data_IF_390007213905
#
_entry.id   IF_390007213905
#
_cell.length_a   1.000
_cell.length_b   1.000
_cell.length_c   1.000
_cell.angle_alpha   90.00
_cell.angle_beta   90.00
_cell.angle_gamma   90.00
#
_symmetry.space_group_name_H-M   'P 1'
#
loop_
_entity.id
_entity.type
_entity.pdbx_description
1 polymer ?
#
# COMPACT_ATOMS: atom_id res chain seq x y z
N UNK A 1 -31.90 -23.82 -15.15
CA UNK A 1 -32.08 -22.87 -14.53
C UNK A 1 -30.77 -22.55 -14.04
N UNK A 2 -30.07 -21.41 -14.91
CA UNK A 2 -28.93 -20.91 -14.39
C UNK A 2 -27.62 -21.54 -13.83
N UNK A 3 -27.08 -21.72 -15.04
CA UNK A 3 -25.01 -21.25 -14.85
C UNK A 3 -25.29 -20.08 -15.19
N UNK A 4 -24.78 -19.28 -13.77
CA UNK A 4 -24.65 -17.64 -14.00
C UNK A 4 -23.25 -17.63 -15.34
N UNK A 5 -23.80 -16.84 -16.32
CA UNK A 5 -23.03 -16.89 -17.21
C UNK A 5 -21.69 -16.05 -16.99
N UNK A 6 -21.50 -15.44 -16.03
CA UNK A 6 -20.26 -14.43 -16.24
C UNK A 6 -19.79 -14.83 -14.41
N UNK A 7 -18.93 -15.31 -13.77
CA UNK A 7 -18.30 -15.35 -12.82
C UNK A 7 -16.93 -14.43 -12.93
N UNK A 8 -17.05 -13.34 -11.58
CA UNK A 8 -15.85 -12.85 -11.30
C UNK A 8 -15.30 -12.93 -10.48
N UNK A 9 -14.06 -12.57 -10.12
CA UNK A 9 -13.50 -13.07 -8.58
C UNK A 9 -12.30 -11.79 -8.61
N UNK A 10 -12.25 -11.38 -7.29
CA UNK A 10 -11.27 -10.42 -7.03
C UNK A 10 -10.16 -10.77 -6.61
N UNK A 11 -9.01 -11.19 -6.78
CA UNK A 11 -7.78 -11.78 -5.76
C UNK A 11 -7.06 -10.62 -5.51
N UNK A 12 -6.83 -10.70 -4.56
CA UNK A 12 -5.92 -9.93 -3.02
C UNK A 12 -4.45 -10.67 -2.92
N UNK A 13 -3.33 -9.96 -2.42
CA UNK A 13 -2.22 -10.63 -1.90
C UNK A 13 -1.49 -11.91 -3.11
N UNK A 14 -1.82 -11.99 -4.71
CA UNK A 14 -1.49 -12.66 -5.16
C UNK A 14 0.16 -12.99 -5.40
N UNK A 15 1.10 -13.75 -5.33
CA UNK A 15 1.97 -14.79 -4.86
C UNK A 15 2.59 -15.92 -6.16
N UNK A 16 3.99 -15.45 -6.60
CA UNK A 16 3.98 -16.66 -7.69
C UNK A 16 4.43 -17.71 -6.93
N UNK A 17 4.26 -18.13 -5.97
CA UNK A 17 4.29 -19.66 -5.25
C UNK A 17 3.13 -19.86 -5.21
N UNK A 18 2.32 -19.10 -5.64
CA UNK A 18 0.63 -19.92 -5.48
C UNK A 18 0.12 -19.63 -6.65
N UNK A 19 1.23 -20.05 -7.70
CA UNK A 19 0.55 -19.73 -9.53
C UNK A 19 -0.29 -21.00 -9.57
N UNK A 20 0.36 -22.19 -9.31
CA UNK A 20 -0.58 -23.22 -9.74
C UNK A 20 -1.87 -23.45 -8.95
N UNK A 21 -1.90 -22.76 -7.65
CA UNK A 21 -3.71 -23.16 -6.96
C UNK A 21 -4.50 -22.14 -7.24
N UNK A 22 -4.16 -21.14 -8.11
CA UNK A 22 -4.79 -19.79 -8.26
C UNK A 22 -5.04 -20.55 -9.79
N UNK A 23 -4.41 -20.92 -10.48
CA UNK A 23 -4.76 -21.93 -11.88
C UNK A 23 -5.39 -22.73 -11.83
N UNK A 24 -5.44 -23.47 -10.85
CA UNK A 24 -6.39 -24.36 -10.85
C UNK A 24 -7.85 -24.17 -10.14
N UNK A 25 -7.72 -23.14 -9.65
CA UNK A 25 -8.61 -22.43 -8.72
C UNK A 25 -9.54 -21.77 -10.33
N UNK A 26 -9.11 -21.41 -10.79
CA UNK A 26 -9.66 -20.16 -11.50
C UNK A 26 -10.42 -20.97 -13.01
N UNK A 27 -9.48 -22.10 -12.87
CA UNK A 27 -10.10 -23.23 -14.09
C UNK A 27 -11.62 -24.16 -13.53
N UNK A 28 -11.21 -25.08 -12.32
CA UNK A 28 -12.48 -25.60 -11.48
C UNK A 28 -13.56 -24.76 -11.46
N UNK A 29 -13.30 -23.53 -11.00
CA UNK A 29 -14.88 -22.11 -11.00
C UNK A 29 -15.20 -22.02 -12.24
N UNK A 30 -14.71 -22.49 -13.11
CA UNK A 30 -15.21 -21.60 -14.23
C UNK A 30 -15.10 -19.88 -14.40
N UNK A 31 -13.83 -19.59 -13.71
CA UNK A 31 -14.16 -17.90 -13.84
C UNK A 31 -14.22 -17.51 -15.18
N UNK A 32 -14.79 -16.05 -15.88
CA UNK A 32 -14.62 -15.23 -16.89
C UNK A 32 -13.94 -14.28 -16.86
N UNK A 33 -13.99 -13.30 -15.54
CA UNK A 33 -13.04 -12.19 -15.18
C UNK A 33 -12.63 -12.23 -13.89
N UNK A 34 -11.10 -11.80 -13.78
CA UNK A 34 -10.40 -11.94 -12.68
C UNK A 34 -9.96 -10.52 -12.37
N UNK A 35 -10.40 -9.91 -11.25
CA UNK A 35 -9.55 -8.38 -11.13
C UNK A 35 -8.61 -8.92 -10.08
N UNK A 36 -7.55 -8.03 -10.09
CA UNK A 36 -6.45 -8.10 -10.02
C UNK A 36 -5.52 -6.95 -8.87
N UNK A 37 -4.74 -6.96 -7.79
CA UNK A 37 -4.90 -5.40 -7.04
C UNK A 37 -3.11 -5.64 -7.77
N UNK A 38 -2.64 -5.93 -8.36
CA UNK A 38 -1.09 -6.14 -8.79
C UNK A 38 -1.23 -6.02 -10.31
N UNK A 39 -0.18 -4.99 -10.73
CA UNK A 39 -0.32 -4.89 -12.29
C UNK A 39 0.27 -6.08 -12.62
N UNK A 40 1.48 -6.12 -12.45
CA UNK A 40 2.37 -7.46 -12.41
C UNK A 40 2.10 -8.95 -12.42
N UNK A 41 0.98 -8.69 -11.82
CA UNK A 41 0.21 -9.89 -11.61
C UNK A 41 -0.93 -10.13 -12.85
N UNK A 42 -1.34 -9.24 -13.36
CA UNK A 42 -2.32 -9.06 -14.52
C UNK A 42 -1.60 -10.02 -15.28
N UNK A 43 -0.39 -9.58 -15.71
CA UNK A 43 0.52 -10.70 -16.86
C UNK A 43 0.48 -12.28 -16.59
N UNK A 44 0.92 -12.08 -15.33
CA UNK A 44 0.76 -13.74 -15.12
C UNK A 44 -0.28 -14.86 -14.96
N UNK A 45 -1.18 -13.86 -15.03
CA UNK A 45 -2.85 -14.64 -15.02
C UNK A 45 -2.81 -14.87 -16.43
N UNK A 46 -2.86 -13.95 -17.39
CA UNK A 46 -2.73 -13.96 -18.68
C UNK A 46 -1.89 -15.07 -19.52
N UNK A 47 -0.76 -15.03 -18.78
CA UNK A 47 0.25 -16.00 -19.07
C UNK A 47 0.15 -17.88 -19.08
N UNK A 48 -1.47 -17.67 -17.96
CA UNK A 48 -1.57 -19.23 -17.71
C UNK A 48 -2.83 -20.09 -18.92
N UNK A 49 -3.01 -18.81 -19.90
CA UNK A 49 -3.46 -20.34 -20.85
C UNK A 49 -4.82 -20.34 -20.72
N UNK A 50 -5.55 -19.63 -19.62
CA UNK A 50 -7.04 -19.52 -19.56
C UNK A 50 -8.11 -19.37 -20.20
N UNK A 51 -9.24 -19.24 -20.29
CA UNK A 51 -10.20 -18.47 -21.43
C UNK A 51 -10.91 -17.85 -20.54
N UNK A 52 -10.07 -16.58 -19.28
CA UNK A 52 -10.57 -15.74 -19.13
C UNK A 52 -10.13 -13.91 -19.39
N UNK A 53 -10.48 -12.88 -18.58
CA UNK A 53 -10.14 -12.19 -18.85
C UNK A 53 -9.40 -11.36 -17.86
N UNK A 54 -8.33 -11.25 -17.12
CA UNK A 54 -7.62 -10.57 -16.56
C UNK A 54 -7.79 -8.72 -16.28
N UNK A 55 -7.73 -8.34 -15.74
CA UNK A 55 -8.20 -6.68 -15.05
C UNK A 55 -7.26 -6.36 -13.82
N UNK A 56 -6.43 -5.08 -14.04
CA UNK A 56 -5.90 -4.09 -12.92
C UNK A 56 -6.87 -3.82 -12.50
N UNK A 57 -7.04 -4.11 -11.12
CA UNK A 57 -8.15 -3.14 -10.34
C UNK A 57 -7.47 -2.98 -8.64
N UNK A 58 -6.68 -1.98 -8.66
CA UNK A 58 -5.60 -1.90 -7.43
C UNK A 58 -6.48 -1.56 -6.33
N UNK A 59 -5.68 -1.68 -5.21
CA UNK A 59 -6.45 -1.13 -4.28
C UNK A 59 -6.70 0.17 -3.47
N UNK A 60 -7.80 0.33 -2.37
CA UNK A 60 -8.08 1.78 -2.47
C UNK A 60 -9.04 1.75 -1.15
N UNK A 61 -8.50 2.99 -0.58
CA UNK A 61 -9.42 3.51 0.78
C UNK A 61 -10.27 4.00 0.56
N UNK A 62 -11.35 3.98 2.08
CA UNK A 62 -11.99 4.61 2.65
C UNK A 62 -11.55 5.66 3.12
N UNK A 63 -11.95 6.78 2.35
CA UNK A 63 -11.27 8.44 3.33
C UNK A 63 -11.49 8.46 4.32
N UNK A 64 -12.63 8.25 4.87
CA UNK A 64 -13.69 8.66 6.06
C UNK A 64 -13.67 8.02 7.16
N UNK A 65 -12.38 6.58 7.02
CA UNK A 65 -12.13 5.85 8.09
C UNK A 65 -10.74 6.17 8.46
N UNK A 66 -10.17 6.98 8.45
CA UNK A 66 -8.89 7.80 8.42
C UNK A 66 -9.00 9.31 9.28
N UNK A 67 -8.37 9.51 9.98
CA UNK A 67 -8.25 10.87 10.82
C UNK A 67 -6.81 11.13 10.06
N UNK A 68 -7.12 12.88 10.08
CA UNK A 68 -5.60 13.82 10.04
C UNK A 68 -5.42 14.70 10.95
N UNK A 69 -5.09 14.73 11.62
CA UNK A 69 -4.57 15.71 12.47
C UNK A 69 -3.89 16.99 11.67
N UNK A 70 -4.37 18.37 12.04
CA UNK A 70 -3.50 19.34 11.50
C UNK A 70 -1.55 19.19 11.90
N UNK A 71 -0.63 19.49 10.88
CA UNK A 71 0.43 19.37 11.09
C UNK A 71 1.44 19.80 12.34
N UNK A 72 0.95 20.38 13.53
CA UNK A 72 1.27 21.41 14.87
C UNK A 72 0.68 20.58 15.61
N UNK A 73 -0.52 19.51 14.85
CA UNK A 73 -0.79 18.81 16.39
C UNK A 73 -0.17 17.07 15.79
N UNK A 74 0.73 16.67 15.10
CA UNK A 74 1.65 15.49 15.10
C UNK A 74 2.45 15.50 15.64
N UNK A 75 2.00 14.71 17.45
CA UNK A 75 2.82 14.57 18.55
C UNK A 75 3.90 13.07 18.06
N UNK A 76 3.65 12.18 17.60
CA UNK A 76 4.67 11.00 16.87
C UNK A 76 5.12 11.42 15.81
N UNK A 77 6.37 10.91 15.92
CA UNK A 77 7.43 11.37 15.14
C UNK A 77 7.74 10.58 14.14
N UNK A 78 7.84 9.81 14.51
CA UNK A 78 7.54 8.37 13.96
C UNK A 78 6.76 6.72 13.61
N UNK A 79 6.19 6.60 12.92
CA UNK A 79 5.16 5.30 13.14
C UNK A 79 5.49 4.28 12.05
N UNK A 80 5.75 2.92 12.89
CA UNK A 80 5.81 1.47 12.25
C UNK A 80 4.75 0.96 12.09
N UNK A 81 3.99 0.04 11.08
CA UNK A 81 3.06 -0.55 11.88
C UNK A 81 3.07 -1.63 10.18
N UNK A 82 2.74 -2.92 10.70
CA UNK A 82 2.67 -4.50 9.86
C UNK A 82 4.29 -4.24 9.69
N UNK A 83 4.21 -4.63 8.35
CA UNK A 83 5.96 -5.82 8.02
C UNK A 83 6.80 -4.15 7.83
N UNK A 84 8.08 -4.36 8.97
CA UNK A 84 9.13 -4.18 8.68
C UNK A 84 10.49 -4.63 8.67
N UNK A 85 11.26 -3.20 7.52
CA UNK A 85 12.46 -3.74 7.16
C UNK A 85 13.66 -4.05 8.33
N UNK A 86 14.05 -5.15 8.32
CA UNK A 86 14.48 -5.25 10.08
C UNK A 86 15.79 -4.81 10.72
N UNK A 87 16.82 -4.35 9.78
CA UNK A 87 17.74 -3.52 9.41
C UNK A 87 17.65 -1.69 9.85
N UNK A 88 16.87 -1.21 8.59
CA UNK A 88 16.36 -0.30 8.71
C UNK A 88 15.27 -0.06 10.28
N UNK A 89 14.84 -0.80 10.84
CA UNK A 89 13.65 -0.67 11.55
C UNK A 89 14.89 -0.69 12.73
N UNK A 90 16.11 -1.62 13.49
CA UNK A 90 16.63 -1.45 14.23
C UNK A 90 17.62 -0.28 14.35
N UNK A 91 18.54 0.44 13.31
CA UNK A 91 18.99 1.74 12.91
C UNK A 91 18.14 2.49 12.98
N UNK A 92 17.08 2.84 12.79
CA UNK A 92 16.45 4.10 13.09
C UNK A 92 16.07 3.95 14.73
N UNK A 93 15.45 3.05 15.36
CA UNK A 93 15.11 2.86 16.58
C UNK A 93 16.24 3.36 17.54
N UNK A 94 17.41 3.03 17.83
CA UNK A 94 18.55 3.69 18.69
C UNK A 94 19.17 4.65 18.23
N UNK A 95 18.63 5.42 17.27
CA UNK A 95 18.86 7.12 16.56
C UNK A 95 17.42 7.78 17.10
N UNK A 96 16.25 7.60 17.03
CA UNK A 96 14.97 8.16 17.40
C UNK A 96 15.04 7.91 19.31
N UNK A 97 15.42 7.00 19.95
CA UNK A 97 15.65 6.78 21.19
C UNK A 97 16.98 8.06 21.67
N UNK A 98 18.03 8.12 20.84
CA UNK A 98 18.81 9.12 21.21
C UNK A 98 18.43 10.70 21.14
N UNK A 99 17.13 10.43 20.34
CA UNK A 99 17.45 12.42 20.31
C UNK A 99 16.27 12.53 20.91
N UNK A 100 15.67 11.61 22.30
CA UNK A 100 14.40 11.51 22.44
C UNK A 100 13.15 11.86 21.58
N UNK A 101 12.85 10.95 20.71
CA UNK A 101 12.07 11.38 19.19
C UNK A 101 10.55 10.18 19.20
N UNK A 102 9.09 10.38 19.63
CA UNK A 102 8.38 9.39 20.04
C UNK A 102 8.39 8.58 18.69
N UNK A 103 8.54 7.37 18.71
CA UNK A 103 9.02 6.60 17.45
C UNK A 103 7.61 5.26 18.23
N UNK A 104 6.73 5.36 17.79
CA UNK A 104 5.31 4.38 17.72
C UNK A 104 5.44 3.05 16.87
N UNK A 105 6.09 1.83 16.98
CA UNK A 105 6.44 0.93 16.16
C UNK A 105 5.94 -0.77 17.42
N UNK A 106 4.74 -0.38 18.10
CA UNK A 106 4.02 -1.40 18.47
C UNK A 106 2.94 -1.73 18.38
N UNK A 107 2.40 -3.05 18.76
CA UNK A 107 0.74 -3.32 17.73
C UNK A 107 0.10 -2.29 18.52
N UNK A 108 -0.87 -2.38 17.76
CA UNK A 108 -1.81 -1.21 17.95
C UNK A 108 -3.09 -2.06 18.16
N UNK A 109 -4.05 -2.38 19.28
CA UNK A 109 -4.73 -2.98 19.92
C UNK A 109 -5.92 -3.56 18.72
N UNK A 110 -6.68 -2.07 18.46
CA UNK A 110 -7.63 -1.70 18.10
C UNK A 110 -7.81 -1.12 16.82
N UNK A 111 -8.46 -0.60 15.92
CA UNK A 111 -8.93 0.19 14.64
C UNK A 111 -8.83 1.45 15.33
N UNK A 112 -9.40 1.60 16.25
CA UNK A 112 -9.50 3.42 16.77
C UNK A 112 -7.76 3.88 17.25
N UNK A 113 -7.15 2.98 18.04
CA UNK A 113 -6.03 2.75 18.08
C UNK A 113 -5.12 3.26 17.43
N UNK A 114 -4.79 2.56 16.20
CA UNK A 114 -4.39 2.32 14.85
C UNK A 114 -4.80 3.84 13.83
N UNK A 115 -5.93 4.02 14.14
CA UNK A 115 -6.18 5.68 13.08
C UNK A 115 -6.12 6.75 13.97
N UNK A 116 -5.84 6.56 15.32
CA UNK A 116 -5.69 7.88 16.26
C UNK A 116 -4.45 8.33 16.03
N UNK A 117 -3.45 6.91 16.04
CA UNK A 117 -1.62 6.94 16.07
C UNK A 117 -1.83 7.51 14.69
N UNK A 118 -1.85 7.00 13.86
CA UNK A 118 -1.53 7.04 12.28
C UNK A 118 -1.71 9.03 12.13
N UNK A 119 -3.21 9.31 12.69
CA UNK A 119 -3.38 10.57 12.42
C UNK A 119 -2.55 11.77 12.79
N UNK A 120 -2.10 11.17 14.15
CA UNK A 120 -1.06 12.31 14.97
C UNK A 120 0.31 11.76 14.74
N UNK A 121 0.79 11.08 13.68
CA UNK A 121 2.02 10.21 13.21
C UNK A 121 2.59 11.70 12.12
N UNK A 122 3.72 12.20 12.07
CA UNK A 122 4.25 13.16 10.78
C UNK A 122 4.83 12.11 10.19
N UNK A 123 5.57 11.05 9.89
CA UNK A 123 6.42 10.03 9.46
C UNK A 123 5.90 8.73 9.24
N UNK A 124 5.57 7.74 7.99
CA UNK A 124 5.31 5.93 8.44
C UNK A 124 5.91 5.85 7.56
N UNK A 125 6.78 4.68 8.24
CA UNK A 125 7.76 3.72 7.24
C UNK A 125 7.44 2.89 6.59
N UNK A 126 7.31 2.59 5.37
CA UNK A 126 6.53 1.25 4.44
C UNK A 126 7.30 0.87 3.43
N UNK A 127 7.89 -0.45 3.91
CA UNK A 127 8.55 -0.80 2.69
C UNK A 127 7.90 -2.20 2.06
N UNK A 128 7.84 -2.70 0.95
CA UNK A 128 7.33 -3.63 0.19
C UNK A 128 7.81 -5.25 0.60
N UNK A 129 6.66 -6.37 0.98
CA UNK A 129 7.20 -7.52 1.34
C UNK A 129 8.38 -8.26 0.81
N UNK A 130 8.73 -7.94 -0.32
CA UNK A 130 10.46 -8.42 -1.12
C UNK A 130 11.07 -7.75 -0.37
N UNK A 131 11.37 -6.47 0.48
CA UNK A 131 12.57 -5.84 1.05
C UNK A 131 12.30 -6.74 2.52
N UNK A 132 10.70 -7.03 2.99
CA UNK A 132 10.80 -7.65 4.02
C UNK A 132 11.04 -9.44 4.42
N UNK A 133 11.07 -10.17 3.49
CA UNK A 133 10.87 -11.28 3.30
C UNK A 133 11.68 -11.86 2.75
N UNK A 134 13.08 -12.39 3.28
CA UNK A 134 13.83 -12.95 2.36
C UNK A 134 13.23 -14.03 1.16
N UNK A 135 13.96 -14.01 -0.15
CA UNK A 135 14.02 -15.08 -1.05
C UNK A 135 12.77 -14.63 -2.06
N UNK A 136 11.87 -14.19 -1.69
CA UNK A 136 11.00 -13.31 -2.16
C UNK A 136 11.47 -12.84 -4.18
N UNK A 137 11.11 -12.66 -5.18
CA UNK A 137 11.17 -12.14 -6.12
C UNK A 137 11.24 -10.69 -6.32
N UNK A 138 12.09 -9.57 -6.88
CA UNK A 138 11.67 -8.45 -6.67
C UNK A 138 10.63 -7.88 -7.48
N UNK A 139 10.66 -8.75 -8.37
CA UNK A 139 9.68 -8.30 -9.63
C UNK A 139 8.15 -8.10 -9.13
N UNK A 140 8.04 -8.81 -8.32
CA UNK A 140 6.62 -9.18 -7.72
C UNK A 140 6.50 -7.71 -6.47
N UNK A 141 6.27 -6.57 -6.95
CA UNK A 141 5.79 -5.08 -5.86
C UNK A 141 4.63 -5.23 -6.14
N UNK A 142 3.96 -5.17 -5.19
CA UNK A 142 2.39 -4.63 -5.60
C UNK A 142 2.15 -3.53 -3.85
N UNK A 143 1.33 -2.47 -4.27
CA UNK A 143 1.02 -1.56 -3.38
C UNK A 143 -0.19 -1.97 -2.37
N UNK A 144 0.77 -2.25 -1.13
CA UNK A 144 -0.32 -2.61 -0.09
C UNK A 144 -0.95 -1.45 0.49
N UNK A 145 -2.19 -1.66 1.38
CA UNK A 145 -3.06 -0.52 2.09
C UNK A 145 -2.08 0.66 2.46
N UNK A 146 -1.41 0.24 3.45
CA UNK A 146 -0.37 0.90 4.41
C UNK A 146 -0.16 2.03 3.61
N UNK A 147 0.27 1.93 2.64
CA UNK A 147 0.76 3.37 2.16
C UNK A 147 -0.69 4.39 1.96
N UNK A 148 -1.62 3.53 1.56
CA UNK A 148 -2.86 4.42 1.06
C UNK A 148 -3.16 5.24 2.53
N UNK A 149 -2.97 4.20 3.48
CA UNK A 149 -3.69 4.99 4.90
C UNK A 149 -3.21 5.58 5.48
N UNK A 150 -1.72 5.29 5.58
CA UNK A 150 -0.68 6.97 5.40
C UNK A 150 -0.72 7.93 4.72
N UNK A 151 -1.06 8.10 3.53
CA UNK A 151 -1.23 9.24 2.80
C UNK A 151 -2.87 9.85 3.17
N UNK A 152 -3.57 8.64 3.52
CA UNK A 152 -4.95 9.41 3.90
C UNK A 152 -4.67 9.68 5.64
N UNK A 153 -4.20 9.71 6.33
CA UNK A 153 -3.62 10.33 7.52
C UNK A 153 -2.70 11.40 7.42
N UNK A 154 -2.15 12.05 6.17
CA UNK A 154 -1.45 13.16 6.41
C UNK A 154 0.00 12.86 6.78
N UNK A 155 0.42 11.66 6.89
CA UNK A 155 2.07 10.90 7.07
C UNK A 155 2.88 11.23 5.98
N UNK A 156 3.92 11.94 5.95
CA UNK A 156 4.86 11.62 4.92
C UNK A 156 5.57 10.12 5.05
N UNK A 157 5.30 9.42 3.84
CA UNK A 157 6.18 8.23 3.85
C UNK A 157 7.31 7.93 3.54
N UNK A 158 7.83 7.33 3.90
CA UNK A 158 9.22 7.33 3.78
C UNK A 158 9.56 5.56 3.67
N UNK A 159 10.27 5.11 2.87
CA UNK A 159 10.65 3.28 2.66
C UNK A 159 10.89 3.32 1.39
N UNK A 160 10.13 2.02 0.45
CA UNK A 160 10.67 2.19 -0.80
C UNK A 160 8.79 2.34 -1.64
N UNK A 161 8.80 2.93 -2.29
CA UNK A 161 7.70 2.90 -3.66
C UNK A 161 7.76 1.49 -3.76
N UNK A 162 6.50 0.74 -4.52
CA UNK A 162 6.59 -0.65 -5.31
C UNK A 162 6.31 -0.11 -6.25
N UNK A 163 6.25 -0.60 -7.95
CA UNK A 163 6.06 -0.15 -9.14
C UNK A 163 4.90 0.61 -9.06
N UNK A 164 3.90 -1.11 -8.72
CA UNK A 164 2.42 -0.66 -8.59
C UNK A 164 1.60 0.57 -7.49
N UNK A 165 2.76 1.34 -7.01
CA UNK A 165 1.81 2.47 -6.00
C UNK A 165 2.68 3.63 -7.15
N UNK A 166 3.44 3.61 -7.42
CA UNK A 166 4.33 4.56 -8.86
C UNK A 166 3.24 4.65 -9.86
N UNK A 167 2.98 3.21 -10.26
CA UNK A 167 1.85 3.36 -11.93
C UNK A 167 0.47 4.42 -11.38
N UNK A 168 -0.03 3.85 -10.08
CA UNK A 168 -1.35 4.12 -9.08
C UNK A 168 -1.47 6.14 -9.42
N UNK A 169 -0.11 6.80 -8.61
CA UNK A 169 0.21 7.98 -9.01
C UNK A 169 0.68 8.62 -10.08
N UNK A 170 0.67 8.05 -10.49
CA UNK A 170 1.93 8.93 -11.75
C UNK A 170 3.02 9.04 -11.81
N UNK A 171 3.54 9.08 -10.06
CA UNK A 171 4.72 9.39 -9.57
C UNK A 171 5.20 8.80 -8.64
N UNK A 172 6.34 8.78 -7.73
CA UNK A 172 6.67 8.13 -6.70
C UNK A 172 6.39 9.11 -5.53
N UNK A 173 5.08 8.71 -4.69
CA UNK A 173 4.19 9.48 -3.40
C UNK A 173 5.65 9.46 -2.53
N UNK A 174 6.41 8.79 -2.25
CA UNK A 174 7.22 8.35 -0.93
C UNK A 174 8.75 8.95 -1.15
N UNK A 175 9.60 9.10 -0.31
CA UNK A 175 10.75 9.19 0.35
C UNK A 175 11.30 8.09 0.18
N UNK A 176 12.14 7.70 -0.76
CA UNK A 176 12.93 7.03 -0.89
C UNK A 176 13.93 6.77 0.52
N UNK A 177 13.99 5.80 0.65
CA UNK A 177 14.77 5.17 2.16
C UNK A 177 16.33 4.84 1.40
N UNK A 178 17.03 5.69 2.37
CA UNK A 178 18.62 5.64 2.60
C UNK A 178 19.08 4.70 3.47
N UNK A 179 19.44 3.30 2.77
CA UNK A 179 19.16 2.53 3.60
C UNK A 179 20.74 2.10 4.15
N UNK A 180 21.92 3.33 3.57
CA UNK A 180 23.16 3.06 3.83
C UNK A 180 23.43 4.36 5.54
N UNK A 181 22.26 5.32 5.38
CA UNK A 181 22.51 6.31 6.21
C UNK A 181 20.87 6.36 7.27
N UNK A 182 20.12 6.05 7.35
CA UNK A 182 18.50 5.71 7.92
C UNK A 182 18.74 6.93 8.65
N UNK A 183 19.46 6.59 10.28
CA UNK A 183 19.44 7.43 10.98
C UNK A 183 19.71 9.04 10.55
N UNK A 184 20.75 9.60 9.76
CA UNK A 184 20.90 10.56 9.49
C UNK A 184 19.15 11.18 8.42
N UNK A 185 19.45 10.34 7.31
CA UNK A 185 18.18 10.62 6.89
C UNK A 185 16.99 11.10 7.67
N UNK A 186 16.14 9.91 8.43
CA UNK A 186 15.33 10.15 9.48
C UNK A 186 15.48 11.44 10.43
N UNK A 187 16.50 11.48 11.01
CA UNK A 187 16.56 13.52 11.83
C UNK A 187 16.51 14.11 10.61
N UNK A 188 17.60 14.24 9.81
CA UNK A 188 16.90 15.48 8.66
C UNK A 188 15.51 15.68 8.26
N UNK A 189 15.05 14.74 7.83
CA UNK A 189 13.24 14.69 7.22
C UNK A 189 12.48 15.36 8.71
N UNK A 190 12.63 14.95 9.59
CA UNK A 190 12.18 15.32 11.12
C UNK A 190 12.28 16.56 11.56
N UNK A 191 14.01 17.32 11.45
CA UNK A 191 14.34 18.78 11.43
C UNK A 191 13.96 19.50 10.63
N UNK A 192 13.22 18.46 9.14
CA UNK A 192 12.59 20.13 8.09
C UNK A 192 11.22 19.64 7.57
N UNK A 193 10.83 18.59 8.34
CA UNK A 193 9.09 17.81 8.32
C UNK A 193 8.25 19.06 7.46
N UNK A 194 8.61 20.74 8.21
CA UNK A 194 7.24 21.56 7.39
C UNK A 194 7.54 21.75 6.13
N UNK A 195 8.81 21.47 5.53
CA UNK A 195 9.44 21.57 3.74
C UNK A 195 8.51 20.62 3.22
N UNK A 196 7.78 19.15 3.70
CA UNK A 196 7.52 18.22 2.78
C UNK A 196 5.62 18.66 2.61
N UNK A 197 5.25 19.78 3.36
CA UNK A 197 3.87 19.61 3.53
C UNK A 197 2.84 20.04 1.91
N UNK A 198 3.52 20.54 0.75
CA UNK A 198 2.65 20.24 -0.43
C UNK A 198 2.90 19.17 -0.91
N UNK A 199 4.33 18.42 -0.12
CA UNK A 199 4.30 16.70 -0.98
C UNK A 199 3.43 15.85 -0.10
N UNK A 200 3.24 15.99 1.37
CA UNK A 200 1.76 15.31 1.81
C UNK A 200 0.52 16.02 1.01
N UNK A 201 0.46 16.65 0.81
CA UNK A 201 -1.25 17.50 0.49
C UNK A 201 -1.36 16.99 -0.88
N UNK A 202 -0.14 17.05 -1.25
CA UNK A 202 -0.06 16.16 -3.40
C UNK A 202 -0.55 15.40 -3.18
N UNK A 203 -0.01 14.24 -2.29
CA UNK A 203 -0.24 13.00 -2.37
C UNK A 203 -1.68 12.53 -1.91
N UNK A 204 -2.51 13.15 -0.70
CA UNK A 204 -3.69 13.35 -0.41
C UNK A 204 -4.81 13.45 -1.03
N UNK A 205 -4.23 14.63 -1.93
CA UNK A 205 -5.31 14.98 -3.01
C UNK A 205 -5.30 14.19 -4.09
N UNK A 206 -4.33 13.25 -4.58
CA UNK A 206 -3.94 12.49 -5.53
C UNK A 206 -4.91 11.40 -5.19
N UNK A 207 -4.97 10.65 -4.10
CA UNK A 207 -5.17 9.81 -3.28
C UNK A 207 -7.15 10.00 -3.35
N UNK A 208 -7.13 11.20 -3.22
CA UNK A 208 -8.80 11.26 -2.33
C UNK A 208 -9.57 11.57 -4.26
N UNK A 209 -8.43 12.39 -5.03
CA UNK A 209 -9.59 12.42 -6.41
C UNK A 209 -9.28 11.31 -7.29
N UNK A 210 -8.72 10.27 -6.93
CA UNK A 210 -8.56 8.69 -7.47
C UNK A 210 -8.52 7.58 -7.17
N UNK A 211 -8.32 7.77 -6.21
CA UNK A 211 -7.84 5.92 -5.51
C UNK A 211 -8.81 5.19 -4.42
N UNK A 212 -10.06 5.89 -4.26
CA UNK A 212 -10.63 5.59 -3.08
C UNK A 212 -11.62 4.36 -3.33
N UNK A 213 -12.39 3.61 -2.63
CA UNK A 213 -13.27 2.53 -2.89
C UNK A 213 -14.71 2.75 -3.96
N UNK A 214 -15.33 4.21 -4.40
CA UNK A 214 -15.87 5.09 -4.90
C UNK A 214 -15.36 4.77 -6.65
N UNK A 215 -14.08 5.33 -6.43
CA UNK A 215 -13.81 4.83 -7.73
C UNK A 215 -13.29 3.53 -8.21
N UNK A 216 -12.86 2.79 -7.60
CA UNK A 216 -12.55 0.99 -7.49
C UNK A 216 -13.99 0.93 -7.88
N UNK A 217 -15.02 0.58 -7.34
CA UNK A 217 -16.29 0.43 -7.39
C UNK A 217 -17.56 0.52 -9.04
N UNK A 218 -16.95 1.43 -9.32
CA UNK A 218 -17.27 2.01 -10.58
C UNK A 218 -16.12 1.26 -11.74
N UNK A 219 -15.09 1.18 -11.66
CA UNK A 219 -14.40 0.13 -12.16
C UNK A 219 -14.88 -0.98 -12.37
N UNK A 220 -15.27 -1.90 -11.15
CA UNK A 220 -15.57 -3.37 -11.14
C UNK A 220 -17.17 -3.49 -11.54
N UNK A 221 -17.48 -2.48 -11.65
CA UNK A 221 -19.22 -2.23 -11.80
C UNK A 221 -19.42 -2.27 -13.28
N UNK A 222 -18.06 -1.37 -14.22
CA UNK A 222 -18.13 -1.42 -15.70
C UNK A 222 -17.25 -2.69 -16.22
N UNK A 223 -16.23 -3.36 -15.78
CA UNK A 223 -16.35 -4.79 -16.04
C UNK A 223 -16.89 -5.67 -15.75
N UNK A 224 -17.77 -5.43 -14.53
CA UNK A 224 -19.09 -6.69 -14.47
C UNK A 224 -20.14 -6.40 -15.62
N UNK A 225 -20.51 -5.26 -16.00
CA UNK A 225 -21.27 -4.50 -16.68
C UNK A 225 -20.81 -4.98 -18.37
N UNK A 226 -19.84 -5.28 -19.25
CA UNK A 226 -19.11 -5.71 -20.37
C UNK A 226 -19.51 -7.28 -20.54
N UNK A 227 -19.89 -7.82 -19.98
CA UNK A 227 -20.26 -9.18 -19.94
C UNK A 227 -22.26 -9.81 -20.00
N UNK A 228 -23.02 -8.59 -19.74
CA UNK A 228 -24.51 -8.77 -19.88
C UNK A 228 -25.04 -8.61 -21.03
#
# INVERSE_FOLDING_TARGET
>A
FLFAKNRAVYLFDCWPEHRESIRRYLSEAGVQNVMINSHRFVSEIESMGLNLRAHYVPEAVDIEEYLALPFERKDIDVIEFGRKHPEYHRRICESLKSNDRRHQHGILDTREAFVEALSRSRVSICFPRTMTTPGLDPKFEFCSMRYLQSIASKCLVVGKAPADLIKLFGYNPVIEADLENPEEQIESILGNFDSYGEFIERNRKTLYDNHTWKHRAADILAILAEDL
#
